data_IF_614416454196
#
_entry.id   IF_614416454196
#
_cell.length_a   1.000
_cell.length_b   1.000
_cell.length_c   1.000
_cell.angle_alpha   90.00
_cell.angle_beta   90.00
_cell.angle_gamma   90.00
#
_symmetry.space_group_name_H-M   'P 1'
#
loop_
_entity.id
_entity.type
_entity.pdbx_description
1 polymer ?
#
# COMPACT_ATOMS: atom_id res chain seq x y z
N UNK A 1 8.03 22.87 -10.78
CA UNK A 1 6.84 23.73 -10.58
C UNK A 1 6.09 24.15 -11.59
N UNK A 2 5.32 22.78 -11.23
CA UNK A 2 4.23 21.79 -12.19
C UNK A 2 3.09 22.64 -13.04
N UNK A 3 2.01 23.04 -11.66
CA UNK A 3 0.79 23.24 -12.43
C UNK A 3 0.48 24.88 -13.30
N UNK A 4 1.68 25.42 -12.90
CA UNK A 4 2.00 26.73 -13.54
C UNK A 4 2.43 26.36 -14.55
N UNK A 5 2.24 25.91 -15.10
CA UNK A 5 3.60 25.34 -16.72
C UNK A 5 1.79 26.10 -17.74
N UNK A 6 2.17 27.11 -18.94
CA UNK A 6 1.24 27.10 -19.80
C UNK A 6 0.75 25.95 -20.35
N UNK A 7 1.20 24.98 -20.76
CA UNK A 7 0.83 23.72 -20.94
C UNK A 7 -0.01 23.33 -20.41
N UNK A 8 -0.24 23.02 -19.29
CA UNK A 8 -1.06 22.72 -17.93
C UNK A 8 -2.41 23.35 -18.32
N UNK A 9 -2.48 23.61 -19.22
CA UNK A 9 -4.07 24.70 -19.38
C UNK A 9 -5.07 23.50 -18.84
N UNK A 10 -5.61 22.08 -19.60
CA UNK A 10 -6.09 21.27 -19.23
C UNK A 10 -6.38 21.06 -17.92
N UNK A 11 -5.45 20.40 -16.86
CA UNK A 11 -5.51 20.08 -15.72
C UNK A 11 -5.77 21.50 -14.57
N UNK A 12 -5.34 22.47 -15.27
CA UNK A 12 -5.86 24.06 -14.50
C UNK A 12 -7.34 24.39 -14.74
N UNK A 13 -8.24 24.01 -15.77
CA UNK A 13 -9.21 23.89 -16.07
C UNK A 13 -10.07 22.86 -15.64
N UNK A 14 -9.51 22.11 -14.52
CA UNK A 14 -10.32 20.65 -14.55
C UNK A 14 -10.29 21.22 -12.75
N UNK A 15 -9.40 21.70 -12.36
CA UNK A 15 -9.31 22.53 -11.12
C UNK A 15 -10.07 23.44 -10.93
N UNK A 16 -10.41 24.37 -12.03
CA UNK A 16 -11.30 25.60 -11.67
C UNK A 16 -12.70 24.55 -12.14
N UNK A 17 -13.11 24.24 -12.75
CA UNK A 17 -14.42 23.13 -12.61
C UNK A 17 -14.82 22.42 -11.25
N UNK A 18 -13.87 21.84 -10.55
CA UNK A 18 -13.96 21.53 -9.55
C UNK A 18 -13.56 19.82 -9.70
N UNK A 19 -13.57 19.49 -10.68
CA UNK A 19 -13.30 17.61 -11.05
C UNK A 19 -12.19 17.27 -10.54
N UNK A 20 -11.13 17.99 -10.16
CA UNK A 20 -9.70 17.48 -9.31
C UNK A 20 -9.91 18.48 -8.17
N UNK A 21 -10.21 17.75 -7.23
CA UNK A 21 -10.44 18.56 -5.71
C UNK A 21 -8.98 18.85 -5.18
N UNK A 22 -8.94 19.76 -4.71
CA UNK A 22 -7.20 20.18 -3.91
C UNK A 22 -6.75 19.07 -3.23
N UNK A 23 -7.54 18.12 -2.78
CA UNK A 23 -6.71 17.30 -1.66
C UNK A 23 -6.16 16.03 -3.00
N UNK A 24 -6.80 16.06 -3.86
CA UNK A 24 -6.32 15.26 -4.79
C UNK A 24 -5.31 15.90 -5.68
N UNK A 25 -4.89 16.88 -5.72
CA UNK A 25 -4.14 17.76 -6.78
C UNK A 25 -2.69 17.83 -5.83
N UNK A 26 -2.78 17.73 -4.31
CA UNK A 26 -1.59 17.67 -3.65
C UNK A 26 -0.91 16.31 -3.26
N UNK A 27 -1.66 15.29 -3.97
CA UNK A 27 -1.62 14.19 -3.81
C UNK A 27 -0.92 13.83 -5.30
N UNK A 28 -1.40 14.34 -6.15
CA UNK A 28 -0.15 14.29 -7.34
C UNK A 28 0.95 13.83 -7.54
N UNK A 29 1.66 13.25 -8.05
CA UNK A 29 2.78 12.56 -8.46
C UNK A 29 3.63 13.59 -9.46
N UNK A 30 4.61 13.97 -9.55
CA UNK A 30 5.63 15.01 -9.95
C UNK A 30 5.05 14.73 -11.59
N UNK A 31 4.85 13.54 -12.29
CA UNK A 31 5.11 13.03 -13.14
C UNK A 31 3.47 13.59 -13.93
N UNK A 32 2.17 13.34 -13.13
CA UNK A 32 1.10 13.20 -13.66
C UNK A 32 0.86 15.42 -13.46
N UNK A 33 1.80 15.69 -12.50
CA UNK A 33 1.46 17.30 -12.97
C UNK A 33 2.36 17.62 -14.03
N UNK A 34 2.95 16.94 -15.03
CA UNK A 34 3.33 17.46 -16.15
C UNK A 34 2.73 17.69 -17.33
N UNK A 35 3.15 18.54 -18.13
CA UNK A 35 2.22 18.35 -19.49
C UNK A 35 1.99 17.27 -20.19
N UNK A 36 0.46 17.27 -20.89
CA UNK A 36 0.21 16.09 -21.65
C UNK A 36 1.45 15.72 -22.39
N UNK A 37 2.03 16.24 -23.40
CA UNK A 37 3.10 15.79 -24.43
C UNK A 37 3.96 15.50 -23.79
N UNK A 38 4.49 15.79 -22.98
CA UNK A 38 5.27 15.51 -21.95
C UNK A 38 5.33 14.00 -21.23
N UNK A 39 4.39 13.92 -20.58
CA UNK A 39 4.26 12.40 -20.12
C UNK A 39 3.71 11.32 -21.31
N UNK A 40 3.23 12.26 -22.44
CA UNK A 40 3.24 10.88 -23.96
C UNK A 40 4.50 10.79 -23.93
N UNK A 41 5.60 12.13 -24.48
CA UNK A 41 6.75 11.68 -24.53
C UNK A 41 6.98 10.20 -23.71
N UNK A 42 7.52 10.85 -22.65
CA UNK A 42 8.23 9.75 -21.21
C UNK A 42 7.70 8.28 -21.75
N UNK A 43 6.15 8.03 -21.46
CA UNK A 43 6.03 6.55 -21.56
C UNK A 43 6.17 6.39 -22.93
N UNK A 44 6.88 6.77 -24.09
CA UNK A 44 6.90 6.17 -25.05
C UNK A 44 8.77 6.07 -25.17
N UNK A 45 9.29 6.94 -24.44
CA UNK A 45 10.61 6.56 -24.37
C UNK A 45 10.86 5.34 -23.45
N UNK A 46 10.21 5.30 -22.24
CA UNK A 46 10.15 4.41 -21.08
C UNK A 46 9.76 2.99 -22.05
N UNK A 47 8.50 3.21 -22.66
CA UNK A 47 8.09 2.01 -23.61
C UNK A 47 9.86 1.03 -24.52
N UNK A 48 10.20 2.17 -25.43
CA UNK A 48 11.17 2.18 -25.99
C UNK A 48 12.55 1.07 -25.20
N UNK A 49 12.87 2.12 -24.19
CA UNK A 49 13.83 1.59 -23.19
C UNK A 49 13.74 -0.01 -23.06
N UNK A 50 12.23 -0.11 -21.89
CA UNK A 50 11.74 -1.36 -21.95
C UNK A 50 12.07 -2.23 -22.74
N UNK A 51 11.58 -2.04 -24.15
CA UNK A 51 11.82 -3.07 -25.21
C UNK A 51 13.27 -2.95 -25.73
N UNK A 52 13.67 -2.01 -25.76
CA UNK A 52 15.61 -2.64 -25.76
C UNK A 52 16.32 -3.42 -25.01
N UNK A 53 15.53 -3.09 -23.56
CA UNK A 53 16.34 -4.17 -22.64
C UNK A 53 15.81 -5.92 -22.80
N UNK A 54 14.27 -5.79 -23.29
CA UNK A 54 13.67 -7.25 -23.44
C UNK A 54 14.81 -7.80 -24.39
N UNK A 55 15.18 -6.79 -25.84
CA UNK A 55 15.44 -7.09 -26.88
C UNK A 55 16.98 -7.21 -26.54
N UNK A 56 17.73 -7.15 -25.39
CA UNK A 56 18.81 -7.27 -24.82
C UNK A 56 19.27 -8.58 -24.17
N UNK A 57 18.56 -8.57 -23.30
CA UNK A 57 18.73 -9.31 -22.19
C UNK A 57 17.57 -10.84 -22.44
N UNK A 58 17.01 -10.76 -23.50
CA UNK A 58 15.57 -11.40 -24.04
C UNK A 58 14.98 -11.92 -22.50
N UNK A 59 13.75 -13.11 -22.96
CA UNK A 59 12.76 -13.52 -21.99
C UNK A 59 14.17 -13.78 -20.60
N UNK A 60 13.19 -13.50 -19.40
CA UNK A 60 13.47 -13.68 -18.55
C UNK A 60 13.71 -15.46 -18.15
N UNK A 61 14.36 -16.26 -18.07
CA UNK A 61 14.36 -17.70 -17.84
C UNK A 61 13.23 -18.57 -17.24
N UNK A 62 12.43 -19.38 -17.69
CA UNK A 62 11.28 -20.31 -17.40
C UNK A 62 11.73 -20.94 -16.14
N UNK A 63 12.85 -21.16 -16.24
CA UNK A 63 13.23 -22.26 -15.38
C UNK A 63 13.74 -21.43 -13.96
N UNK A 64 13.55 -21.76 -12.91
CA UNK A 64 13.72 -21.57 -11.39
C UNK A 64 15.31 -21.68 -11.46
N UNK A 65 15.76 -20.47 -11.19
CA UNK A 65 17.80 -20.65 -10.85
C UNK A 65 18.28 -21.49 -10.03
N UNK A 66 19.05 -22.20 -10.25
CA UNK A 66 19.08 -23.13 -9.26
C UNK A 66 19.68 -23.04 -8.27
N UNK A 67 19.41 -23.45 -7.14
CA UNK A 67 18.71 -22.88 -5.89
C UNK A 67 18.09 -22.08 -5.34
N UNK A 68 16.84 -21.48 -6.46
CA UNK A 68 15.36 -21.37 -5.20
C UNK A 68 14.59 -22.15 -5.59
N UNK A 69 14.95 -22.99 -4.85
CA UNK A 69 13.70 -23.88 -4.00
C UNK A 69 12.74 -22.87 -3.32
N UNK A 70 11.58 -22.89 -3.68
CA UNK A 70 11.06 -22.26 -3.30
C UNK A 70 10.44 -22.23 -2.29
N UNK A 71 10.71 -22.50 -1.27
CA UNK A 71 10.65 -22.94 0.29
C UNK A 71 11.63 -21.81 1.43
N UNK A 72 12.75 -21.87 0.78
CA UNK A 72 13.76 -21.56 1.82
C UNK A 72 14.55 -20.01 1.54
N UNK A 73 13.82 -19.02 1.92
CA UNK A 73 14.82 -17.98 1.90
C UNK A 73 14.51 -17.80 3.24
N UNK A 74 16.25 -17.61 3.39
CA UNK A 74 16.82 -17.07 4.80
C UNK A 74 16.67 -15.77 5.32
N UNK A 75 15.74 -15.03 4.54
CA UNK A 75 15.40 -13.96 4.45
C UNK A 75 13.64 -14.05 5.60
N UNK A 76 14.27 -13.55 6.98
CA UNK A 76 12.83 -13.63 7.76
C UNK A 76 12.67 -12.18 7.23
N UNK A 77 11.23 -12.30 6.75
CA UNK A 77 10.55 -11.00 6.55
C UNK A 77 10.31 -10.22 7.98
N UNK A 78 10.67 -9.20 8.41
CA UNK A 78 10.69 -8.42 9.37
C UNK A 78 9.50 -8.53 9.68
N UNK A 79 8.14 -9.27 10.00
CA UNK A 79 7.01 -8.62 10.39
C UNK A 79 6.85 -8.16 11.72
N UNK A 80 5.70 -7.21 11.63
CA UNK A 80 5.12 -6.01 12.78
C UNK A 80 5.80 -7.06 14.55
N UNK A 81 6.06 -6.01 15.14
CA UNK A 81 6.38 -6.46 16.40
C UNK A 81 4.93 -6.92 17.09
N UNK A 82 4.85 -8.23 17.61
CA UNK A 82 3.32 -8.40 18.02
C UNK A 82 3.05 -7.52 19.14
N UNK A 83 1.80 -7.09 19.19
CA UNK A 83 0.87 -6.53 19.62
C UNK A 83 1.18 -6.45 21.69
N UNK A 84 1.84 -5.30 22.17
CA UNK A 84 2.24 -5.22 23.57
C UNK A 84 0.92 -5.79 24.21
N UNK A 85 1.14 -6.37 24.96
CA UNK A 85 0.24 -7.17 25.86
C UNK A 85 -0.48 -6.14 26.95
N UNK A 86 -1.59 -5.95 26.72
CA UNK A 86 -2.91 -5.26 27.67
C UNK A 86 -2.21 -5.03 29.14
N UNK A 87 -1.88 -4.07 29.69
CA UNK A 87 -1.17 -4.08 31.02
C UNK A 87 -2.89 -3.85 31.57
N UNK A 88 -3.33 -4.91 32.31
CA UNK A 88 -4.20 -5.10 33.46
C UNK A 88 -3.98 -4.06 34.39
N UNK A 89 -4.16 -3.06 34.54
CA UNK A 89 -4.28 -2.16 35.89
C UNK A 89 -4.80 -3.22 37.04
N UNK A 90 -3.37 -3.35 37.77
CA UNK A 90 -3.65 -4.55 39.65
C UNK A 90 -4.21 -3.10 39.87
N UNK A 91 -5.47 -3.06 39.87
CA UNK A 91 -6.92 -2.85 41.10
C UNK A 91 -7.16 -3.69 41.66
N UNK A 92 -6.60 -4.09 43.27
CA UNK A 92 -7.10 -5.30 43.98
C UNK A 92 -8.60 -5.34 44.67
N UNK A 93 -9.16 -6.48 45.06
CA UNK A 93 -9.97 -6.88 45.80
C UNK A 93 -11.53 -6.38 45.18
N UNK A 94 -12.43 -7.47 45.29
CA UNK A 94 -13.31 -7.51 46.82
C UNK A 94 -13.62 -9.54 45.57
N UNK A 95 -13.70 -10.01 47.21
CA UNK A 95 -14.60 -11.18 47.60
C UNK A 95 -15.40 -11.22 47.33
N UNK A 96 -16.58 -12.19 46.94
CA UNK A 96 -17.49 -12.79 48.06
C UNK A 96 -18.26 -13.82 46.88
N UNK A 97 -18.46 -15.26 47.23
CA UNK A 97 -19.24 -16.30 47.33
C UNK A 97 -19.72 -16.59 48.05
N UNK A 98 -21.69 -16.08 48.35
CA UNK A 98 -21.94 -17.55 49.22
C UNK A 98 -23.40 -17.43 48.88
N UNK A 99 -23.82 -18.25 48.80
CA UNK A 99 -25.32 -18.65 49.10
C UNK A 99 -26.67 -18.89 48.46
N UNK A 100 -26.78 -20.02 47.12
CA UNK A 100 -27.85 -20.68 48.11
C UNK A 100 -29.24 -19.82 47.80
N UNK A 101 -30.37 -20.58 46.69
CA UNK A 101 -31.43 -21.22 47.25
C UNK A 101 -31.97 -22.66 46.34
N UNK A 102 -32.79 -23.35 46.65
CA UNK A 102 -33.33 -24.67 46.53
C UNK A 102 -34.41 -24.77 45.13
N UNK A 103 -33.89 -26.11 44.14
CA UNK A 103 -34.66 -27.02 43.48
C UNK A 103 -36.05 -26.49 42.83
N UNK A 104 -36.83 -27.72 42.15
CA UNK A 104 -36.97 -29.15 42.56
C UNK A 104 -36.87 -29.96 41.57
N UNK A 105 -36.38 -31.67 42.15
CA UNK A 105 -37.43 -32.23 42.76
C UNK A 105 -37.79 -33.06 41.30
N UNK A 106 -36.87 -34.29 40.94
CA UNK A 106 -37.30 -35.88 40.47
C UNK A 106 -37.15 -36.62 40.88
N UNK A 107 -38.85 -37.79 41.25
CA UNK A 107 -38.86 -39.14 41.42
C UNK A 107 -38.38 -39.36 42.94
#
# INVERSE_FOLDING_TARGET
NSLAHPRNAELRSQVWAGTVSAGKLCNLDSWSLAPPEVQRQRLKDEEAGLRAAWDKEGPVPLQPFEGLDSTSSSYRNAGAPPPLPKRRRFGASAEEASSEEEAPSGN
#
